data_IF_605607840061
#
_entry.id   IF_605607840061
#
_cell.length_a   1.000
_cell.length_b   1.000
_cell.length_c   1.000
_cell.angle_alpha   90.00
_cell.angle_beta   90.00
_cell.angle_gamma   90.00
#
_symmetry.space_group_name_H-M   'P 1'
#
loop_
_entity.id
_entity.type
_entity.pdbx_description
1 polymer ?
#
# COMPACT_ATOMS: atom_id res chain seq x y z
N UNK A 1 -44.46 14.51 -43.16
CA UNK A 1 -44.63 14.88 -41.89
C UNK A 1 -42.98 14.88 -41.04
N UNK A 2 -42.41 15.46 -40.55
CA UNK A 2 -40.73 15.38 -40.57
C UNK A 2 -41.20 14.70 -39.28
N UNK A 3 -39.27 14.16 -38.77
CA UNK A 3 -38.65 13.40 -37.95
C UNK A 3 -38.69 14.89 -36.90
N UNK A 4 -38.45 14.68 -35.33
CA UNK A 4 -37.98 13.71 -34.77
C UNK A 4 -37.80 13.97 -33.28
N UNK A 5 -37.59 12.88 -32.47
CA UNK A 5 -37.37 12.80 -31.32
C UNK A 5 -37.04 11.44 -30.59
N UNK A 6 -36.19 10.81 -30.79
CA UNK A 6 -34.96 10.13 -30.19
C UNK A 6 -34.85 10.23 -28.97
N UNK A 7 -34.89 10.16 -27.90
CA UNK A 7 -34.80 10.51 -26.81
C UNK A 7 -33.55 9.03 -25.94
N UNK A 8 -32.25 9.51 -26.26
CA UNK A 8 -31.69 9.28 -26.08
C UNK A 8 -31.03 8.97 -24.26
N UNK A 9 -31.39 7.97 -23.71
CA UNK A 9 -30.99 8.12 -22.17
C UNK A 9 -29.10 8.15 -22.11
N UNK A 10 -28.85 9.53 -21.49
CA UNK A 10 -27.79 9.77 -20.94
C UNK A 10 -27.21 8.42 -20.18
N UNK A 11 -26.38 7.35 -20.30
CA UNK A 11 -26.14 6.81 -18.77
C UNK A 11 -24.64 7.21 -18.76
N UNK A 12 -24.52 7.82 -17.29
CA UNK A 12 -23.59 8.06 -16.72
C UNK A 12 -22.74 6.86 -16.19
N UNK A 13 -21.94 5.92 -16.44
CA UNK A 13 -20.81 5.31 -16.10
C UNK A 13 -20.02 6.24 -15.36
N UNK A 14 -20.24 5.77 -14.31
CA UNK A 14 -18.99 6.88 -13.66
C UNK A 14 -18.58 4.92 -13.01
N UNK A 15 -17.24 4.27 -13.20
CA UNK A 15 -17.00 3.38 -12.65
C UNK A 15 -16.79 3.98 -11.19
N UNK A 16 -17.27 3.04 -10.73
CA UNK A 16 -16.39 3.50 -8.94
C UNK A 16 -15.43 2.43 -9.64
N UNK A 17 -13.98 2.76 -9.19
CA UNK A 17 -12.95 2.84 -8.97
C UNK A 17 -13.33 1.01 -8.08
N UNK A 18 -13.29 -0.07 -9.13
CA UNK A 18 -13.72 -1.28 -8.41
C UNK A 18 -13.41 -1.60 -7.02
N UNK A 19 -14.32 -1.36 -6.01
CA UNK A 19 -14.15 -1.99 -4.90
C UNK A 19 -13.09 -3.32 -4.77
N UNK A 20 -12.20 -3.64 -4.54
CA UNK A 20 -11.66 -4.61 -4.92
C UNK A 20 -11.76 -5.78 -3.62
N UNK A 21 -12.12 -6.95 -4.53
CA UNK A 21 -12.75 -8.03 -4.11
C UNK A 21 -11.89 -8.48 -2.72
N UNK A 22 -10.68 -8.58 -1.98
CA UNK A 22 -10.13 -8.55 -1.19
C UNK A 22 -10.35 -7.61 -0.34
N UNK A 23 -10.60 -6.27 -0.25
CA UNK A 23 -10.46 -5.14 0.31
C UNK A 23 -12.39 -5.25 0.63
N UNK A 24 -12.92 -5.70 -0.53
CA UNK A 24 -14.52 -5.37 -0.08
C UNK A 24 -14.67 -6.51 1.37
N UNK A 25 -13.93 -7.71 1.54
CA UNK A 25 -14.08 -9.08 2.22
C UNK A 25 -13.54 -8.28 3.45
N UNK A 26 -12.76 -7.93 3.36
CA UNK A 26 -11.98 -7.17 4.71
C UNK A 26 -13.07 -6.10 5.18
N UNK A 27 -13.70 -5.08 4.65
CA UNK A 27 -14.55 -4.10 4.87
C UNK A 27 -15.51 -4.76 5.80
N UNK A 28 -16.12 -5.83 5.12
CA UNK A 28 -17.64 -6.71 5.84
C UNK A 28 -17.09 -7.29 6.80
N UNK A 29 -15.51 -7.67 7.23
CA UNK A 29 -15.50 -8.17 8.52
C UNK A 29 -15.49 -7.34 9.66
N UNK A 30 -15.09 -6.12 9.41
CA UNK A 30 -14.54 -4.72 10.81
C UNK A 30 -16.15 -4.14 10.39
N UNK A 31 -16.90 -3.88 9.27
CA UNK A 31 -18.52 -3.18 9.28
C UNK A 31 -19.38 -4.27 8.84
N UNK A 32 -19.91 -5.06 9.53
CA UNK A 32 -20.83 -6.04 8.91
C UNK A 32 -22.20 -5.37 8.71
N UNK A 33 -22.24 -4.50 9.06
CA UNK A 33 -23.54 -3.00 8.96
C UNK A 33 -23.69 -2.63 8.35
N UNK A 34 -22.16 -2.33 7.29
CA UNK A 34 -21.44 -1.25 6.69
C UNK A 34 -21.72 -0.13 7.50
N UNK A 35 -20.68 1.07 7.32
CA UNK A 35 -20.32 2.02 7.34
C UNK A 35 -20.60 3.43 6.60
N UNK A 36 -20.34 4.43 6.76
CA UNK A 36 -19.61 5.81 5.60
C UNK A 36 -18.85 5.66 5.14
N UNK A 37 -18.69 6.19 4.33
CA UNK A 37 -17.15 6.07 3.68
C UNK A 37 -16.26 6.46 4.17
N UNK A 38 -16.71 7.93 5.02
CA UNK A 38 -15.48 8.79 5.81
C UNK A 38 -14.72 7.40 6.87
N UNK A 39 -15.78 6.75 7.04
CA UNK A 39 -15.41 5.65 8.33
C UNK A 39 -14.46 4.34 7.31
N UNK A 40 -15.15 3.50 6.32
CA UNK A 40 -14.70 2.70 5.89
C UNK A 40 -13.94 2.79 4.60
N UNK A 41 -14.15 4.08 3.87
CA UNK A 41 -13.06 3.94 2.81
C UNK A 41 -11.89 3.78 2.94
N UNK A 42 -10.88 3.65 1.67
CA UNK A 42 -10.16 3.29 1.44
C UNK A 42 -9.03 4.31 2.16
N UNK A 43 -9.10 5.69 2.02
CA UNK A 43 -8.70 6.72 2.85
C UNK A 43 -8.81 7.03 3.92
N UNK A 44 -10.00 6.38 4.47
CA UNK A 44 -10.48 6.86 5.99
C UNK A 44 -9.42 6.31 6.98
N UNK A 45 -9.43 6.76 8.01
CA UNK A 45 -8.83 7.21 9.16
C UNK A 45 -9.50 6.49 10.53
N UNK A 46 -10.04 5.93 10.54
CA UNK A 46 -11.17 5.64 11.97
C UNK A 46 -10.98 5.52 13.83
N UNK A 47 -9.62 5.17 13.50
CA UNK A 47 -8.74 4.88 14.70
C UNK A 47 -8.02 6.17 15.10
N UNK A 48 -7.63 6.84 14.14
CA UNK A 48 -6.98 8.10 14.52
C UNK A 48 -5.37 7.93 15.22
N UNK A 49 -4.53 6.88 14.01
CA UNK A 49 -3.62 6.81 14.49
C UNK A 49 -2.55 7.18 13.10
N UNK A 50 -3.12 7.66 12.36
CA UNK A 50 -2.44 8.25 10.61
C UNK A 50 -2.35 6.96 9.77
N UNK A 51 -2.90 5.94 10.21
CA UNK A 51 -3.00 4.50 9.21
C UNK A 51 -4.40 4.62 8.39
N UNK A 52 -4.43 4.85 7.17
CA UNK A 52 -5.51 5.05 6.47
C UNK A 52 -6.08 2.80 5.80
N UNK A 53 -7.38 3.01 5.89
CA UNK A 53 -7.95 1.67 5.98
C UNK A 53 -7.33 0.56 4.53
N UNK A 54 -6.85 1.53 3.40
CA UNK A 54 -6.02 0.61 2.40
C UNK A 54 -4.34 -0.08 3.06
N UNK A 55 -4.04 1.21 3.68
CA UNK A 55 -2.57 0.28 4.29
C UNK A 55 -3.05 -0.84 5.43
N UNK A 56 -4.24 -0.55 6.57
CA UNK A 56 -4.37 -1.35 7.41
C UNK A 56 -4.76 -2.60 6.77
N UNK A 57 -5.30 -2.40 5.69
CA UNK A 57 -5.96 -3.59 4.95
C UNK A 57 -4.52 -4.45 4.11
N UNK A 58 -3.32 -3.90 3.32
CA UNK A 58 -2.43 -4.10 2.94
C UNK A 58 -1.31 -5.06 4.35
N UNK A 59 -1.06 -4.22 5.48
CA UNK A 59 -0.15 -4.74 6.16
C UNK A 59 -0.61 -5.30 7.38
N UNK A 60 -1.91 -5.97 7.37
CA UNK A 60 -2.35 -6.81 8.54
C UNK A 60 -2.78 -6.20 9.82
N UNK A 61 -3.16 -4.93 9.58
CA UNK A 61 -3.73 -3.87 10.76
C UNK A 61 -4.88 -4.39 10.96
N UNK A 62 -6.08 -3.52 12.12
CA UNK A 62 -7.01 -3.38 12.41
C UNK A 62 -7.38 -1.84 12.64
N UNK A 63 -8.76 -1.42 11.53
CA UNK A 63 -8.85 0.19 11.41
C UNK A 63 -9.64 0.66 12.77
N UNK A 64 -9.99 -0.58 14.10
CA UNK A 64 -10.53 0.10 15.26
C UNK A 64 -9.59 0.33 16.05
N UNK A 65 -8.27 -0.20 15.89
CA UNK A 65 -7.77 -0.09 17.28
C UNK A 65 -6.15 0.35 16.72
N UNK A 66 -6.26 1.63 17.35
CA UNK A 66 -4.52 1.96 17.03
C UNK A 66 -3.52 1.54 17.21
N UNK A 67 -2.92 2.09 16.06
CA UNK A 67 -1.61 1.17 15.96
C UNK A 67 -1.26 -0.66 15.83
N UNK A 68 -2.34 -0.66 15.26
CA UNK A 68 -2.36 -2.28 14.70
C UNK A 68 -1.49 -2.64 13.58
N UNK A 69 -0.84 -2.06 13.00
CA UNK A 69 0.14 -2.43 11.69
C UNK A 69 1.24 -2.42 12.39
N UNK A 70 1.97 -3.61 11.85
CA UNK A 70 3.50 -3.79 11.99
C UNK A 70 4.09 -2.85 10.85
N UNK A 71 4.37 -1.55 11.49
CA UNK A 71 4.99 0.05 10.32
C UNK A 71 6.13 -0.94 9.72
N UNK A 72 6.60 -0.52 8.25
CA UNK A 72 7.55 -0.83 7.54
C UNK A 72 9.22 0.08 8.37
N UNK A 73 9.90 -0.69 8.20
CA UNK A 73 10.95 -0.85 9.38
C UNK A 73 12.01 -0.84 8.18
N UNK A 74 13.08 0.41 7.98
CA UNK A 74 14.45 0.58 7.39
C UNK A 74 15.20 -0.58 8.41
N UNK A 75 16.16 -0.71 7.43
CA UNK A 75 16.91 -2.04 7.59
C UNK A 75 18.31 -1.74 6.75
N UNK A 76 19.12 -2.80 7.12
CA UNK A 76 20.73 -2.46 6.40
C UNK A 76 20.70 -3.90 6.18
N UNK A 77 21.41 -4.50 4.84
CA UNK A 77 21.82 -5.70 4.32
C UNK A 77 23.00 -5.43 3.53
N UNK A 78 23.72 -6.23 4.72
CA UNK A 78 25.25 -6.60 4.24
C UNK A 78 25.60 -6.83 3.27
N UNK A 79 26.46 -6.74 1.91
CA UNK A 79 26.68 -8.03 1.06
C UNK A 79 28.25 -7.66 0.64
N UNK A 80 28.87 -8.66 1.34
CA UNK A 80 30.58 -8.39 1.63
C UNK A 80 30.82 -7.49 2.23
N UNK A 81 31.66 -6.60 1.78
CA UNK A 81 31.80 -5.39 2.76
C UNK A 81 30.99 -4.22 2.56
N UNK A 82 30.18 -3.96 1.87
CA UNK A 82 28.79 -3.20 1.81
C UNK A 82 28.16 -3.25 2.27
N UNK A 83 27.59 -2.00 2.98
CA UNK A 83 26.08 -2.21 3.57
C UNK A 83 24.93 -0.99 2.73
N UNK A 84 23.70 -1.76 2.32
CA UNK A 84 23.14 -1.03 1.46
C UNK A 84 21.66 -0.88 2.45
N UNK A 85 20.82 0.22 2.01
CA UNK A 85 19.75 0.29 2.97
C UNK A 85 18.55 -0.52 2.32
N UNK A 86 17.77 -0.74 3.32
CA UNK A 86 16.67 -1.75 2.56
C UNK A 86 15.55 -1.41 3.89
N UNK A 87 14.38 -1.63 2.72
CA UNK A 87 12.74 -1.77 3.83
C UNK A 87 12.47 -3.21 3.99
N UNK A 88 12.20 -3.26 5.07
CA UNK A 88 11.09 -4.70 5.40
C UNK A 88 10.06 -4.59 6.08
N UNK A 89 9.22 -4.84 5.35
CA UNK A 89 7.38 -4.96 5.55
C UNK A 89 6.96 -6.22 5.83
N UNK A 90 5.67 -6.35 6.58
CA UNK A 90 4.98 -7.64 6.54
C UNK A 90 3.80 -6.58 5.53
N UNK A 91 3.15 -7.98 4.85
CA UNK A 91 1.80 -8.11 3.94
C UNK A 91 0.62 -9.72 4.12
N UNK A 92 0.26 -8.95 3.94
CA UNK A 92 -1.50 -9.76 3.30
C UNK A 92 -1.18 -10.66 2.33
N UNK A 93 -1.03 -12.23 2.26
CA UNK A 93 -0.95 -12.68 0.73
C UNK A 93 -1.95 -12.30 0.30
N UNK A 94 -2.83 -12.35 0.64
CA UNK A 94 -4.74 -12.28 -0.17
C UNK A 94 -5.32 -10.98 -0.43
N UNK A 95 -4.11 -9.65 -0.07
CA UNK A 95 -4.54 -8.41 -0.79
C UNK A 95 -3.41 -7.97 -1.94
N UNK A 96 -3.97 -9.40 -3.11
CA UNK A 96 -3.61 -9.36 -4.59
C UNK A 96 -4.39 -8.06 -5.23
N UNK A 97 -4.94 -7.64 -4.32
CA UNK A 97 -5.52 -5.91 -5.09
C UNK A 97 -4.62 -4.95 -5.31
N UNK A 98 -3.69 -5.26 -4.25
CA UNK A 98 -2.53 -3.64 -4.38
C UNK A 98 -1.39 -4.44 -4.02
N UNK A 99 -0.95 -3.07 -5.22
CA UNK A 99 0.69 -3.30 -5.31
C UNK A 99 1.54 -2.96 -4.18
N UNK A 100 2.69 -3.18 -4.03
CA UNK A 100 3.12 -2.57 -3.23
C UNK A 100 4.77 -2.53 -3.87
N UNK A 101 5.35 -1.25 -3.64
CA UNK A 101 6.47 -0.79 -4.12
C UNK A 101 7.17 -0.33 -3.16
N UNK A 102 8.18 -0.39 -3.11
CA UNK A 102 9.16 0.55 -2.12
C UNK A 102 10.28 1.74 -2.91
N UNK A 103 10.25 2.60 -2.73
CA UNK A 103 11.07 3.61 -3.45
C UNK A 103 12.15 4.23 -2.49
N UNK A 104 13.42 4.89 -3.17
CA UNK A 104 14.17 5.63 -2.24
C UNK A 104 14.68 6.68 -3.28
N UNK A 105 15.25 8.01 -2.51
CA UNK A 105 15.95 8.95 -2.70
C UNK A 105 16.50 9.17 -1.75
N UNK A 106 17.71 9.93 -2.11
CA UNK A 106 18.90 10.73 -1.60
C UNK A 106 18.84 11.63 -0.79
N UNK A 107 17.22 12.65 -0.75
CA UNK A 107 17.02 14.06 -0.29
C UNK A 107 15.46 14.30 0.31
N UNK A 108 14.98 14.81 0.81
CA UNK A 108 13.90 15.11 1.12
C UNK A 108 13.51 16.84 0.77
N UNK A 109 12.83 17.74 0.90
CA UNK A 109 11.08 16.89 -0.09
C UNK A 109 11.51 15.56 -1.50
N UNK A 110 10.60 14.99 -0.99
CA UNK A 110 11.21 13.96 -2.76
C UNK A 110 10.59 14.48 -4.02
N UNK A 111 11.23 14.24 -5.01
CA UNK A 111 11.24 14.96 -6.00
C UNK A 111 10.94 14.11 -7.22
N UNK A 112 11.79 12.87 -6.89
CA UNK A 112 11.85 12.10 -8.06
C UNK A 112 11.90 10.14 -7.75
N UNK A 113 11.93 9.79 -7.00
CA UNK A 113 12.05 8.55 -6.00
C UNK A 113 12.27 7.62 -7.37
N UNK A 114 13.59 7.04 -7.38
CA UNK A 114 13.40 5.22 -7.89
C UNK A 114 12.86 4.20 -7.15
N UNK A 115 12.00 3.65 -8.20
CA UNK A 115 11.81 2.71 -7.71
C UNK A 115 12.40 1.57 -7.41
N UNK A 116 12.95 0.40 -6.42
CA UNK A 116 13.94 -0.17 -5.79
C UNK A 116 13.01 -1.79 -6.49
N UNK A 117 14.01 -2.39 -6.79
CA UNK A 117 13.61 -4.06 -7.63
C UNK A 117 14.97 -5.12 -7.50
N UNK A 118 14.99 -4.94 -6.31
CA UNK A 118 16.17 -5.65 -5.51
C UNK A 118 15.40 -6.32 -4.51
N UNK A 119 14.75 -7.67 -4.20
CA UNK A 119 13.71 -8.31 -4.03
C UNK A 119 14.96 -9.11 -2.73
N UNK A 120 15.32 -8.49 -1.74
CA UNK A 120 16.37 -9.69 -0.90
C UNK A 120 16.20 -10.78 -0.13
N UNK A 121 14.70 -11.07 0.03
CA UNK A 121 14.27 -11.99 1.08
C UNK A 121 12.34 -11.53 0.67
N UNK A 122 12.13 -13.06 0.71
CA UNK A 122 10.38 -13.18 0.92
C UNK A 122 10.45 -14.36 1.94
N UNK A 123 9.69 -14.43 3.20
CA UNK A 123 9.75 -15.01 4.11
C UNK A 123 8.32 -15.15 4.30
N UNK A 124 8.01 -16.16 3.90
CA UNK A 124 6.36 -16.92 4.18
C UNK A 124 6.46 -16.97 6.00
N UNK A 125 4.92 -16.36 6.53
CA UNK A 125 4.48 -16.34 7.80
C UNK A 125 2.74 -17.13 7.66
N UNK A 126 2.42 -17.50 6.84
CA UNK A 126 1.28 -18.15 6.62
C UNK A 126 0.43 -17.59 5.45
N UNK A 127 -0.84 -16.91 6.25
CA UNK A 127 -1.66 -15.79 5.26
C UNK A 127 -0.59 -14.08 5.19
N UNK A 128 0.41 -14.42 6.28
CA UNK A 128 1.43 -13.01 5.89
C UNK A 128 2.79 -13.58 5.13
N UNK A 129 3.70 -12.67 4.43
CA UNK A 129 4.56 -12.61 4.00
C UNK A 129 5.67 -11.51 5.06
N UNK A 130 6.64 -11.71 5.04
CA UNK A 130 7.53 -10.49 5.29
C UNK A 130 8.74 -10.67 4.06
N UNK A 131 8.66 -9.23 3.73
CA UNK A 131 9.36 -8.63 2.50
C UNK A 131 10.38 -7.96 3.12
N UNK A 132 11.67 -7.82 2.56
CA UNK A 132 12.85 -6.90 2.18
C UNK A 132 13.62 -6.69 1.04
N UNK A 133 13.08 -5.38 0.69
CA UNK A 133 13.53 -5.06 -0.44
C UNK A 133 14.61 -4.41 -0.30
N UNK A 134 15.94 -3.98 -0.86
CA UNK A 134 17.19 -3.39 -0.78
C UNK A 134 17.48 -2.50 -1.92
N UNK A 135 18.10 -1.41 -1.42
CA UNK A 135 19.08 -0.32 -2.76
C UNK A 135 20.07 -0.71 -3.28
N UNK A 136 20.26 -0.67 -4.53
CA UNK A 136 21.36 -0.99 -5.09
C UNK A 136 22.40 -0.13 -5.38
N UNK A 137 22.45 0.72 -4.40
CA UNK A 137 23.85 1.69 -3.87
C UNK A 137 23.70 1.49 -2.52
N UNK A 138 24.88 1.54 -2.35
CA UNK A 138 26.00 1.29 -0.93
C UNK A 138 25.69 2.52 0.01
N UNK A 139 25.70 2.57 1.07
CA UNK A 139 25.48 3.73 1.82
C UNK A 139 26.80 4.21 2.86
N UNK A 140 27.92 3.47 2.08
CA UNK A 140 28.96 3.31 2.55
C UNK A 140 30.15 4.87 2.91
N UNK A 141 29.58 5.59 2.11
CA UNK A 141 29.99 6.92 1.44
C UNK A 141 29.80 8.45 2.26
N UNK A 142 28.10 8.26 3.42
CA UNK A 142 27.60 8.93 4.12
C UNK A 142 26.67 9.63 2.98
N UNK A 143 26.13 9.54 1.70
CA UNK A 143 24.70 9.55 1.24
C UNK A 143 23.53 9.02 2.31
N UNK A 144 22.53 10.28 2.55
CA UNK A 144 21.57 9.62 3.50
C UNK A 144 20.90 9.50 2.31
N UNK A 145 20.03 8.01 2.43
CA UNK A 145 18.74 7.23 1.47
C UNK A 145 17.47 7.06 3.05
N UNK A 146 16.55 8.08 1.56
CA UNK A 146 15.75 8.32 2.25
C UNK A 146 14.34 7.20 1.76
N UNK A 147 13.79 6.13 2.31
CA UNK A 147 12.94 4.80 1.92
C UNK A 147 11.26 5.52 2.21
N UNK A 148 10.74 5.12 0.89
CA UNK A 148 9.13 5.22 1.10
C UNK A 148 8.32 3.44 0.56
N UNK A 149 7.46 2.78 1.85
CA UNK A 149 6.78 1.88 0.81
C UNK A 149 5.57 2.88 0.45
N UNK A 150 5.30 2.29 -0.92
CA UNK A 150 4.42 2.68 -1.44
C UNK A 150 2.97 1.59 -1.46
N UNK A 151 1.85 2.16 -1.63
CA UNK A 151 0.89 1.05 -1.61
C UNK A 151 -0.35 1.52 -2.56
N UNK A 152 -0.94 0.81 -3.61
CA UNK A 152 -1.13 1.51 -5.32
C UNK A 152 -2.45 0.12 -5.46
N UNK A 153 -3.31 0.30 -5.87
CA UNK A 153 -4.81 -0.55 -6.30
C UNK A 153 -4.57 -0.73 -7.91
N UNK A 154 -4.78 -2.07 -7.80
CA UNK A 154 -4.53 -2.87 -9.73
C UNK A 154 -5.67 -2.41 -10.10
#
# INVERSE_FOLDING_TARGET
ADEVGEAFPIAFWIQPIPESPGFLVWQRRFWPTGAPESVQGPDADPDGDDVVNAVEYGLYGHPLVPNAVEKPQPTLVRLGDQSFAAMTFTRVKQAADLAYQVVAEDHLPWTGPVVLTDVESVLDKGELERVTVRDNLPIDAGAARFLQLRLGWH
#
